data_IF_254180196290
#
_entry.id   IF_254180196290
#
_cell.length_a   1.000
_cell.length_b   1.000
_cell.length_c   1.000
_cell.angle_alpha   90.00
_cell.angle_beta   90.00
_cell.angle_gamma   90.00
#
_symmetry.space_group_name_H-M   'P 1'
#
loop_
_entity.id
_entity.type
_entity.pdbx_description
1 polymer ?
#
# COMPACT_ATOMS: atom_id res chain seq x y z
N UNK A 1 28.91 -61.81 -29.13
CA UNK A 1 27.58 -61.43 -28.07
C UNK A 1 27.60 -59.79 -27.35
N UNK A 2 26.85 -59.30 -27.61
CA UNK A 2 26.29 -57.69 -27.63
C UNK A 2 25.70 -57.73 -26.48
N UNK A 3 25.93 -56.97 -25.22
CA UNK A 3 25.45 -56.68 -24.12
C UNK A 3 24.45 -55.49 -24.39
N UNK A 4 23.77 -55.50 -24.27
CA UNK A 4 22.68 -53.96 -24.80
C UNK A 4 22.39 -53.55 -23.36
N UNK A 5 22.68 -52.56 -22.90
CA UNK A 5 22.64 -52.26 -21.45
C UNK A 5 21.30 -51.34 -21.68
N UNK A 6 20.35 -51.41 -21.17
CA UNK A 6 19.01 -51.31 -20.55
C UNK A 6 19.17 -49.59 -20.11
N UNK A 7 18.76 -48.77 -20.01
CA UNK A 7 18.92 -48.09 -19.34
C UNK A 7 17.49 -47.66 -18.80
N UNK A 8 16.95 -47.90 -17.63
CA UNK A 8 15.46 -47.39 -17.58
C UNK A 8 15.84 -46.02 -16.41
N UNK A 9 15.46 -44.87 -17.43
CA UNK A 9 14.85 -43.70 -16.72
C UNK A 9 13.98 -43.58 -15.59
N UNK A 10 14.49 -43.28 -14.50
CA UNK A 10 13.69 -43.57 -13.24
C UNK A 10 12.76 -41.98 -13.49
N UNK A 11 11.92 -41.24 -14.31
CA UNK A 11 11.45 -40.75 -13.86
C UNK A 11 10.54 -40.01 -12.42
N UNK A 12 11.45 -39.70 -11.53
CA UNK A 12 10.76 -38.93 -10.03
C UNK A 12 9.34 -37.96 -10.87
N UNK A 13 8.48 -38.12 -10.47
CA UNK A 13 7.54 -37.16 -10.43
C UNK A 13 8.49 -36.03 -9.48
N UNK A 14 8.43 -34.64 -9.33
CA UNK A 14 8.73 -33.78 -8.69
C UNK A 14 7.08 -32.92 -8.25
N UNK A 15 7.20 -33.73 -7.29
CA UNK A 15 5.48 -33.35 -6.46
C UNK A 15 5.67 -31.70 -5.86
N UNK A 16 5.12 -30.58 -7.00
CA UNK A 16 5.62 -29.46 -6.14
C UNK A 16 4.58 -29.58 -4.78
N UNK A 17 4.99 -29.70 -3.80
CA UNK A 17 4.28 -29.42 -2.74
C UNK A 17 3.64 -27.59 -3.33
N UNK A 18 2.71 -27.22 -3.48
CA UNK A 18 2.07 -26.37 -2.77
C UNK A 18 2.29 -25.96 -1.51
N UNK A 19 2.65 -25.20 -1.23
CA UNK A 19 3.23 -24.94 0.48
C UNK A 19 2.00 -24.44 0.68
N UNK A 20 1.18 -24.33 1.62
CA UNK A 20 0.16 -24.07 1.89
C UNK A 20 0.58 -22.96 2.79
N UNK A 21 0.03 -21.79 2.96
CA UNK A 21 0.20 -20.79 3.80
C UNK A 21 0.20 -21.21 5.39
N UNK A 22 0.59 -21.51 6.28
CA UNK A 22 0.03 -21.59 7.36
C UNK A 22 0.47 -20.41 8.16
N UNK A 23 -0.62 -20.58 9.09
CA UNK A 23 -0.67 -19.23 10.38
C UNK A 23 -0.31 -19.58 11.29
N UNK A 24 1.31 -18.75 11.81
CA UNK A 24 1.88 -19.19 12.81
C UNK A 24 2.17 -18.81 14.04
N UNK A 25 1.02 -17.53 14.08
CA UNK A 25 0.53 -16.94 15.29
C UNK A 25 -0.84 -16.47 15.28
N UNK A 26 -1.63 -15.83 15.95
CA UNK A 26 -2.55 -15.22 16.14
C UNK A 26 -2.28 -13.88 17.96
N UNK A 27 -2.75 -13.04 17.12
CA UNK A 27 -2.64 -11.61 18.68
C UNK A 27 -3.80 -11.03 18.46
N UNK A 28 -4.52 -11.15 19.81
CA UNK A 28 -5.46 -10.18 19.98
C UNK A 28 -4.68 -8.47 20.15
N UNK A 29 -5.35 -7.80 18.56
CA UNK A 29 -4.48 -6.30 19.31
C UNK A 29 -5.85 -4.99 19.84
N UNK A 30 -7.10 -5.41 19.81
CA UNK A 30 -7.70 -4.79 20.59
C UNK A 30 -9.08 -5.47 21.23
N UNK A 31 -8.99 -5.43 22.21
CA UNK A 31 -10.16 -6.09 23.27
C UNK A 31 -11.96 -5.08 23.21
N UNK A 32 -12.18 -3.92 22.38
CA UNK A 32 -12.73 -3.63 22.07
C UNK A 32 -13.82 -3.66 21.23
N UNK A 33 -15.50 -4.39 21.46
CA UNK A 33 -16.07 -4.86 20.57
C UNK A 33 -16.17 -3.61 19.36
N UNK A 34 -15.85 -2.70 19.38
CA UNK A 34 -16.19 -1.54 18.51
C UNK A 34 -14.65 -0.95 17.58
N UNK A 35 -13.33 -1.56 18.10
CA UNK A 35 -12.70 -1.40 17.70
C UNK A 35 -12.60 -2.26 15.99
N UNK A 36 -11.83 -1.48 14.93
CA UNK A 36 -11.83 -1.99 13.74
C UNK A 36 -10.22 -1.50 13.39
N UNK A 37 -9.78 -2.35 12.02
CA UNK A 37 -8.35 -1.62 11.47
C UNK A 37 -8.88 -0.86 9.95
N UNK A 38 -8.31 0.27 10.48
CA UNK A 38 -8.37 1.37 9.57
C UNK A 38 -7.35 1.29 8.09
N UNK A 39 -6.84 1.09 8.61
CA UNK A 39 -5.35 0.93 7.66
C UNK A 39 -4.21 0.50 8.37
N UNK A 40 -3.28 -0.25 7.07
CA UNK A 40 -2.16 -1.64 7.96
C UNK A 40 -0.93 -0.49 6.89
N UNK A 41 0.16 -0.11 7.82
CA UNK A 41 1.43 0.67 7.36
C UNK A 41 1.79 -0.31 6.01
N UNK A 42 2.02 0.42 5.18
CA UNK A 42 3.23 -0.09 3.93
C UNK A 42 4.66 -1.47 4.45
N UNK A 43 5.06 -0.32 5.12
CA UNK A 43 6.02 -1.66 5.88
C UNK A 43 5.87 -2.71 7.00
N UNK A 44 4.57 -2.51 7.60
CA UNK A 44 4.11 -3.31 8.62
C UNK A 44 4.24 -3.10 9.82
N UNK A 45 4.87 -2.02 10.25
CA UNK A 45 5.88 -1.50 11.62
C UNK A 45 4.26 -1.25 12.54
N UNK A 46 3.00 -0.92 11.61
CA UNK A 46 1.98 -0.57 12.58
C UNK A 46 0.76 -0.42 12.08
N UNK A 47 -0.34 -0.80 12.68
CA UNK A 47 -1.95 -0.71 12.32
C UNK A 47 -2.58 0.83 12.57
N UNK A 48 -2.96 1.44 11.90
CA UNK A 48 -4.09 2.55 12.34
C UNK A 48 -5.88 1.85 12.91
N UNK A 49 -6.24 1.81 13.65
CA UNK A 49 -7.17 1.71 14.41
C UNK A 49 -8.22 2.83 14.50
N UNK A 50 -9.78 2.88 14.73
CA UNK A 50 -10.49 3.24 14.88
C UNK A 50 -12.16 2.59 15.15
N UNK A 51 -12.95 3.81 15.13
CA UNK A 51 -14.21 2.24 16.04
C UNK A 51 -15.28 2.03 14.68
N UNK A 52 -15.81 1.38 14.69
CA UNK A 52 -17.36 1.33 13.96
C UNK A 52 -18.03 2.14 12.88
N UNK A 53 -18.12 3.43 14.07
CA UNK A 53 -18.46 4.78 12.99
C UNK A 53 -17.12 5.09 12.66
N UNK A 54 -16.43 4.93 12.09
CA UNK A 54 -14.90 5.63 11.69
C UNK A 54 -14.88 7.01 12.74
N UNK A 55 -14.84 7.07 13.81
CA UNK A 55 -14.58 8.31 14.81
C UNK A 55 -13.61 7.90 15.47
N UNK A 56 -12.79 9.36 15.33
CA UNK A 56 -11.16 8.62 15.92
C UNK A 56 -10.20 8.01 15.02
N UNK A 57 -8.42 8.10 15.31
CA UNK A 57 -7.51 7.22 14.72
C UNK A 57 -6.64 7.07 15.95
N UNK A 58 -5.90 6.05 16.06
CA UNK A 58 -5.02 5.22 16.83
C UNK A 58 -3.85 4.59 16.38
N UNK A 59 -2.68 4.47 16.58
CA UNK A 59 -1.64 3.82 16.00
C UNK A 59 -1.54 2.47 16.79
N UNK A 60 -1.36 1.52 16.22
CA UNK A 60 -1.21 0.08 17.29
C UNK A 60 0.42 -0.13 16.65
N UNK A 61 1.08 -0.16 17.47
CA UNK A 61 2.77 -0.75 16.98
C UNK A 61 2.86 -1.70 17.25
N UNK A 62 3.11 -2.81 15.91
CA UNK A 62 3.20 -4.39 16.05
C UNK A 62 4.32 -4.52 16.65
N UNK A 63 5.27 -3.63 17.39
CA UNK A 63 6.34 -4.58 17.66
C UNK A 63 6.36 -4.39 19.45
N UNK A 64 6.34 -2.90 20.00
CA UNK A 64 6.00 -2.97 21.01
C UNK A 64 4.68 -3.09 21.36
N UNK A 65 3.80 -2.97 20.58
CA UNK A 65 2.35 -3.93 21.24
C UNK A 65 1.67 -2.08 21.55
N UNK A 66 2.25 -0.91 21.78
CA UNK A 66 1.40 0.23 22.52
C UNK A 66 0.79 0.42 21.19
N UNK A 67 -0.65 1.57 21.90
CA UNK A 67 -1.36 2.21 21.04
C UNK A 67 -1.42 3.77 21.28
N UNK A 68 -0.95 4.23 19.97
CA UNK A 68 -1.11 5.16 21.00
C UNK A 68 -2.05 6.52 20.32
N UNK A 69 -2.67 7.43 20.78
CA UNK A 69 -3.99 8.11 20.26
C UNK A 69 -3.55 9.06 19.06
N UNK A 70 -3.94 9.32 17.89
CA UNK A 70 -3.72 10.55 17.05
C UNK A 70 -4.74 11.63 17.30
N UNK A 71 -5.82 11.05 16.61
CA UNK A 71 -6.96 12.05 16.88
C UNK A 71 -8.37 11.63 17.18
N UNK A 72 -9.57 12.39 17.64
CA UNK A 72 -10.71 11.96 18.18
C UNK A 72 -11.79 12.33 17.03
N UNK A 73 -11.37 13.17 15.87
CA UNK A 73 -12.26 13.83 15.41
C UNK A 73 -13.20 12.86 14.69
N UNK A 74 -14.28 13.19 14.10
CA UNK A 74 -15.27 12.17 13.69
C UNK A 74 -14.97 12.15 11.92
N UNK A 75 -14.74 10.96 11.76
CA UNK A 75 -14.91 10.18 9.87
C UNK A 75 -13.50 10.27 9.69
N UNK A 76 -12.20 10.23 10.71
CA UNK A 76 -10.90 10.12 10.98
C UNK A 76 -10.65 9.16 10.14
N UNK A 77 -10.84 8.01 10.82
CA UNK A 77 -11.00 6.28 10.40
C UNK A 77 -11.69 6.02 9.05
N UNK A 78 -11.94 7.17 8.54
CA UNK A 78 -12.60 6.53 7.18
C UNK A 78 -12.15 7.25 5.79
N UNK A 79 -11.52 5.94 5.11
CA UNK A 79 -10.53 5.60 3.91
C UNK A 79 -9.74 6.62 4.24
N UNK A 80 -8.61 6.61 5.49
CA UNK A 80 -7.46 7.02 6.14
C UNK A 80 -6.24 6.57 4.90
N UNK A 81 -5.54 7.45 4.57
CA UNK A 81 -4.67 6.69 3.99
C UNK A 81 -2.58 7.26 4.47
N UNK A 82 -1.76 6.22 4.23
CA UNK A 82 -0.61 6.07 5.14
C UNK A 82 0.22 5.98 3.63
N UNK A 83 1.64 7.08 3.55
CA UNK A 83 2.05 7.61 3.34
C UNK A 83 2.76 6.22 2.84
N UNK A 84 3.80 6.31 1.79
CA UNK A 84 4.42 4.71 1.41
C UNK A 84 5.73 4.59 2.24
N UNK A 85 6.37 5.64 3.06
CA UNK A 85 7.09 5.74 3.92
C UNK A 85 6.82 5.17 5.05
N UNK A 86 5.46 5.25 5.40
CA UNK A 86 4.76 5.04 6.47
C UNK A 86 5.00 6.18 7.56
N UNK A 87 5.42 7.24 7.42
CA UNK A 87 5.33 8.39 8.22
C UNK A 87 4.48 9.32 8.28
N UNK A 88 3.61 9.31 7.15
CA UNK A 88 2.72 10.38 7.36
C UNK A 88 1.35 9.48 7.05
N UNK A 89 0.21 10.63 7.75
CA UNK A 89 -1.10 9.89 6.87
C UNK A 89 -1.94 11.03 6.53
N UNK A 90 -2.83 10.47 5.38
CA UNK A 90 -3.57 11.27 5.45
C UNK A 90 -5.28 11.50 5.64
N UNK A 91 -6.24 11.91 6.34
CA UNK A 91 -7.43 11.48 6.87
C UNK A 91 -8.32 12.70 7.06
N UNK A 92 -9.87 12.60 6.94
CA UNK A 92 -10.88 13.66 6.96
C UNK A 92 -11.14 13.31 8.76
N UNK A 93 -11.65 15.07 8.36
CA UNK A 93 -12.45 15.36 9.93
C UNK A 93 -13.61 15.61 9.02
N UNK A 94 -14.74 15.28 9.44
CA UNK A 94 -15.97 15.60 9.45
C UNK A 94 -16.42 16.49 10.18
N UNK A 95 -16.63 17.85 9.65
CA UNK A 95 -17.18 19.03 10.58
C UNK A 95 -18.93 19.33 9.79
N UNK A 96 -19.40 19.89 11.00
CA UNK A 96 -20.88 20.24 10.28
C UNK A 96 -20.86 22.01 10.67
N UNK A 97 -20.95 22.62 9.42
CA UNK A 97 -21.41 24.03 9.64
C UNK A 97 -22.41 24.31 10.29
N UNK A 98 -23.06 26.16 10.60
CA UNK A 98 -24.15 26.81 11.33
C UNK A 98 -25.27 26.36 10.58
N UNK A 99 -25.62 25.76 8.96
CA UNK A 99 -26.90 25.31 8.36
C UNK A 99 -27.06 23.51 8.25
N UNK A 100 -26.17 23.21 9.44
CA UNK A 100 -26.20 21.70 9.21
C UNK A 100 -25.74 20.70 8.49
N UNK A 101 -25.15 21.10 7.35
CA UNK A 101 -24.28 20.93 6.78
C UNK A 101 -23.00 20.21 6.86
N UNK A 102 -22.95 18.93 6.19
CA UNK A 102 -21.50 18.36 6.59
C UNK A 102 -20.34 18.34 5.75
N UNK A 103 -19.12 19.01 6.12
CA UNK A 103 -17.99 19.00 5.24
C UNK A 103 -16.89 17.77 5.60
N UNK A 104 -15.99 18.00 4.86
CA UNK A 104 -15.09 17.37 5.33
C UNK A 104 -13.27 18.61 5.12
N UNK A 105 -13.26 18.27 6.03
CA UNK A 105 -11.68 19.03 6.47
C UNK A 105 -10.58 18.12 5.56
N UNK A 106 -9.71 17.65 5.11
CA UNK A 106 -8.55 16.88 4.84
C UNK A 106 -7.55 17.05 5.62
N UNK A 107 -7.11 16.76 6.37
CA UNK A 107 -5.67 16.64 7.26
C UNK A 107 -4.73 15.93 6.56
N UNK A 108 -3.31 16.32 6.90
CA UNK A 108 -2.09 15.57 6.48
C UNK A 108 -1.53 15.86 8.24
N UNK A 109 -0.59 14.30 8.46
CA UNK A 109 0.11 14.41 10.02
C UNK A 109 0.95 13.64 9.73
N UNK A 110 2.50 14.51 9.97
CA UNK A 110 3.57 13.79 10.45
C UNK A 110 3.37 12.67 11.65
N UNK A 111 3.83 11.57 11.62
CA UNK A 111 3.55 10.55 12.90
C UNK A 111 4.64 11.00 13.90
N UNK A 112 5.74 10.95 13.43
CA UNK A 112 6.86 11.40 14.16
C UNK A 112 7.06 12.26 14.99
N UNK A 113 6.92 13.60 13.83
CA UNK A 113 6.53 15.10 14.50
C UNK A 113 5.37 15.14 14.67
N UNK A 114 4.72 15.07 15.34
CA UNK A 114 2.92 15.63 15.21
C UNK A 114 2.75 16.18 14.65
N UNK A 115 2.77 16.85 13.63
CA UNK A 115 2.74 18.15 12.54
C UNK A 115 1.61 17.70 11.56
N UNK A 116 0.25 18.92 12.23
CA UNK A 116 -0.64 18.90 11.83
C UNK A 116 -0.66 19.77 10.26
N UNK A 117 -0.95 19.53 8.83
CA UNK A 117 -1.46 20.35 8.65
C UNK A 117 -2.63 20.48 7.74
N UNK A 118 -3.47 21.47 7.26
CA UNK A 118 -4.44 21.09 6.85
C UNK A 118 -4.26 21.36 5.68
N UNK A 119 -4.73 20.34 4.20
CA UNK A 119 -4.52 20.26 3.38
C UNK A 119 -5.76 21.02 2.51
N UNK A 120 -7.30 20.67 2.85
CA UNK A 120 -8.30 21.04 2.18
C UNK A 120 -9.57 21.15 3.30
N UNK A 121 -10.43 22.59 3.49
CA UNK A 121 -11.14 22.39 3.77
C UNK A 121 -12.68 23.05 3.61
N UNK A 122 -13.44 22.56 3.99
CA UNK A 122 -15.04 22.49 3.91
C UNK A 122 -14.74 21.75 2.23
N UNK A 123 -14.44 20.66 2.27
CA UNK A 123 -14.83 19.98 0.73
C UNK A 123 -15.55 19.03 0.99
N UNK A 124 -16.91 18.65 0.14
CA UNK A 124 -17.62 17.95 -0.16
C UNK A 124 -17.47 16.58 -0.63
N UNK A 125 -15.84 16.31 -1.61
CA UNK A 125 -15.60 14.85 -2.10
C UNK A 125 -14.28 14.65 -0.99
N UNK A 126 -13.80 13.58 -1.21
CA UNK A 126 -12.35 12.96 -0.83
C UNK A 126 -11.51 12.48 -1.68
N UNK A 127 -11.21 13.73 -3.09
CA UNK A 127 -10.73 13.72 -3.91
C UNK A 127 -9.21 14.34 -3.44
N UNK A 128 -8.74 15.14 -2.73
CA UNK A 128 -7.84 15.98 -1.71
C UNK A 128 -7.33 14.86 -1.40
N UNK A 129 -7.57 13.64 -0.76
CA UNK A 129 -6.83 12.43 0.06
C UNK A 129 -6.14 11.91 -1.08
N UNK A 130 -6.08 11.65 -2.31
CA UNK A 130 -5.98 10.82 -3.46
C UNK A 130 -4.43 11.37 -4.11
N UNK A 131 -4.38 12.79 -3.55
CA UNK A 131 -3.74 13.93 -4.19
C UNK A 131 -2.29 13.99 -3.41
N UNK A 132 -2.38 13.59 -2.85
CA UNK A 132 -1.38 13.77 -1.00
C UNK A 132 -0.22 12.65 -1.05
N UNK A 133 -1.21 11.63 -2.08
CA UNK A 133 0.11 10.38 -1.72
C UNK A 133 0.79 10.13 -2.61
N UNK A 134 2.47 10.91 -2.52
CA UNK A 134 3.24 10.63 -3.61
C UNK A 134 3.70 9.64 -3.76
N UNK A 135 2.71 8.79 -4.90
CA UNK A 135 3.26 7.19 -5.36
C UNK A 135 3.78 7.19 -6.54
N UNK A 136 4.67 6.74 -6.47
CA UNK A 136 5.38 6.67 -8.26
C UNK A 136 3.92 5.94 -9.05
N UNK A 137 3.81 5.85 -9.66
CA UNK A 137 2.97 5.16 -10.79
C UNK A 137 3.32 5.26 -12.18
N UNK A 138 3.37 3.76 -12.47
CA UNK A 138 3.48 3.50 -13.76
C UNK A 138 2.31 3.02 -15.15
N UNK A 139 2.60 3.80 -16.19
CA UNK A 139 2.07 3.57 -17.22
C UNK A 139 2.66 3.17 -18.19
N UNK A 140 2.19 2.33 -19.31
CA UNK A 140 2.81 2.36 -20.73
C UNK A 140 2.12 3.00 -21.68
N UNK A 141 3.24 4.05 -22.47
CA UNK A 141 2.61 4.58 -23.49
C UNK A 141 3.91 4.59 -24.72
N UNK A 142 3.38 4.09 -26.19
CA UNK A 142 4.27 3.89 -26.96
C UNK A 142 5.06 2.94 -26.94
N UNK A 143 4.68 1.57 -26.26
CA UNK A 143 5.44 0.56 -25.68
C UNK A 143 6.36 0.89 -24.40
N UNK A 144 6.51 2.00 -24.18
CA UNK A 144 7.53 2.46 -23.44
C UNK A 144 7.15 2.69 -21.63
N UNK A 145 7.57 2.12 -20.81
CA UNK A 145 7.53 1.93 -19.86
C UNK A 145 7.59 3.70 -18.47
N UNK A 146 6.50 4.10 -18.67
CA UNK A 146 6.64 5.76 -17.89
C UNK A 146 7.09 5.73 -16.23
N UNK A 147 7.29 6.06 -15.82
CA UNK A 147 7.07 6.54 -14.06
C UNK A 147 6.33 7.84 -13.99
N UNK A 148 5.62 7.96 -13.21
CA UNK A 148 5.65 9.53 -12.77
C UNK A 148 5.67 9.75 -11.26
N UNK A 149 6.17 10.60 -10.58
CA UNK A 149 6.56 11.22 -9.29
C UNK A 149 6.22 12.52 -9.32
N UNK A 150 5.54 12.72 -8.51
CA UNK A 150 5.04 14.52 -7.92
C UNK A 150 4.18 15.36 -9.29
N UNK A 151 3.62 14.29 -10.18
CA UNK A 151 2.92 15.28 -11.22
C UNK A 151 4.46 14.91 -12.35
N UNK A 152 5.82 14.63 -11.94
CA UNK A 152 6.29 14.57 -13.22
C UNK A 152 6.34 13.26 -13.88
N UNK A 153 6.64 12.94 -15.06
CA UNK A 153 6.25 11.48 -15.97
C UNK A 153 7.55 11.65 -16.78
N UNK A 154 8.30 10.45 -16.19
CA UNK A 154 9.33 10.58 -17.41
C UNK A 154 9.64 8.95 -17.87
N UNK A 155 10.77 8.77 -19.20
CA UNK A 155 10.35 7.05 -19.19
C UNK A 155 11.51 6.57 -18.05
N UNK A 156 10.73 5.36 -17.70
CA UNK A 156 12.25 4.47 -16.77
C UNK A 156 12.34 3.19 -17.52
N UNK A 157 13.36 3.75 -17.58
CA UNK A 157 14.15 2.46 -18.30
C UNK A 157 14.95 1.21 -17.63
N UNK A 158 14.76 0.46 -17.13
CA UNK A 158 15.38 -0.29 -16.31
C UNK A 158 16.61 -0.99 -17.07
N UNK A 159 17.92 -0.73 -16.31
CA UNK A 159 19.15 -1.50 -17.19
C UNK A 159 19.57 -0.25 -18.71
N UNK A 160 18.81 0.74 -18.59
CA UNK A 160 19.48 1.90 -19.95
C UNK A 160 18.91 0.89 -21.15
N UNK A 161 18.25 -0.11 -21.50
CA UNK A 161 17.82 -0.85 -22.98
C UNK A 161 16.15 -0.29 -22.94
N UNK A 162 15.91 -0.01 -24.19
CA UNK A 162 14.50 0.43 -24.57
C UNK A 162 14.36 -1.61 -25.12
N UNK A 163 13.11 -1.35 -24.29
CA UNK A 163 12.37 -2.79 -24.85
C UNK A 163 10.86 -2.26 -25.18
N UNK A 164 10.11 -3.04 -25.60
CA UNK A 164 8.83 -3.24 -25.84
C UNK A 164 8.10 -3.37 -24.49
N UNK A 165 7.41 -2.77 -23.83
CA UNK A 165 7.14 -3.13 -22.46
C UNK A 165 5.47 -3.15 -22.45
N UNK A 166 5.09 -3.75 -21.84
CA UNK A 166 3.68 -4.66 -22.42
C UNK A 166 2.33 -3.77 -20.52
N UNK A 167 2.94 -4.30 -19.51
CA UNK A 167 2.33 -3.57 -18.44
C UNK A 167 3.34 -3.78 -17.83
N UNK A 168 3.06 -3.02 -16.74
CA UNK A 168 3.95 -2.65 -15.32
C UNK A 168 2.88 -2.21 -13.95
N UNK A 169 3.19 -3.28 -12.87
CA UNK A 169 2.66 -3.16 -11.58
C UNK A 169 3.42 -2.84 -10.24
N UNK A 170 3.44 -1.83 -9.72
CA UNK A 170 3.81 -1.07 -8.32
C UNK A 170 3.71 -2.44 -7.33
N UNK A 171 4.38 -2.77 -6.58
CA UNK A 171 4.60 -3.55 -5.34
C UNK A 171 3.52 -2.21 -4.21
N UNK A 172 2.75 -3.21 -3.29
CA UNK A 172 2.00 -2.53 -2.26
C UNK A 172 2.79 -1.74 -1.87
N UNK A 173 4.35 -1.77 -1.19
CA UNK A 173 5.13 -1.03 -0.69
C UNK A 173 5.58 0.12 -1.68
N UNK A 174 5.82 0.19 -2.42
CA UNK A 174 6.28 0.87 -4.06
C UNK A 174 7.85 0.80 -3.48
N UNK A 175 8.63 -0.14 -3.46
CA UNK A 175 10.15 -0.10 -3.27
C UNK A 175 10.26 -0.96 -4.45
N UNK A 176 9.27 -1.57 -5.65
CA UNK A 176 9.65 -2.27 -6.45
C UNK A 176 8.68 -2.27 -7.45
N UNK A 177 8.65 -2.41 -8.71
CA UNK A 177 7.99 -2.27 -9.94
C UNK A 177 8.70 -3.79 -10.80
N UNK A 178 7.26 -4.31 -11.18
CA UNK A 178 7.24 -5.51 -11.97
C UNK A 178 6.42 -5.24 -13.80
N UNK A 179 7.05 -5.74 -14.40
CA UNK A 179 7.32 -5.36 -15.64
C UNK A 179 6.70 -6.37 -16.79
N UNK A 180 6.26 -6.57 -17.79
CA UNK A 180 6.46 -7.21 -18.41
C UNK A 180 7.11 -7.02 -20.01
N UNK A 181 8.44 -7.75 -20.50
CA UNK A 181 8.54 -7.44 -21.90
C UNK A 181 8.31 -8.17 -23.00
N UNK A 182 7.94 -8.22 -24.13
CA UNK A 182 7.34 -9.04 -25.75
C UNK A 182 8.68 -9.49 -25.44
N UNK A 183 8.73 -10.94 -25.84
CA UNK A 183 8.98 -12.02 -25.97
C UNK A 183 10.43 -12.32 -25.40
N UNK A 184 10.22 -11.58 -24.15
CA UNK A 184 11.41 -11.92 -23.12
C UNK A 184 10.74 -12.74 -21.84
N UNK A 185 10.02 -11.61 -21.36
CA UNK A 185 9.61 -12.44 -20.15
C UNK A 185 9.06 -11.39 -19.02
N UNK A 186 8.49 -11.63 -17.75
CA UNK A 186 8.36 -10.82 -16.82
C UNK A 186 9.78 -10.22 -15.67
N UNK A 187 10.08 -9.05 -15.27
CA UNK A 187 10.75 -8.75 -14.82
C UNK A 187 10.32 -8.12 -13.17
N UNK A 188 11.24 -7.77 -12.06
CA UNK A 188 11.22 -7.60 -10.95
C UNK A 188 12.15 -6.26 -10.99
N UNK A 189 12.61 -5.39 -10.58
CA UNK A 189 13.29 -4.27 -10.22
C UNK A 189 12.85 -3.51 -9.13
N UNK A 190 13.93 -3.35 -8.15
CA UNK A 190 13.81 -1.87 -7.34
C UNK A 190 13.73 -0.43 -7.63
N UNK A 191 12.86 0.28 -6.85
CA UNK A 191 13.01 1.64 -7.57
C UNK A 191 13.11 2.40 -6.37
#
# INVERSE_FOLDING_TARGET
MKKVYLFLALAIPMMASAQLMEVSSTQLVASKADAKVAAFSPNGDYLLLTNTSHQGLQSFDLTSKQITPITTADGAGYNVQIAQDGKQIVYREVVTDANQVRHNNIVRLNLAGKQRQMVAKNQRSLEAMAVEMERPSFSIKDRQLMMTVNGETKVFSPNGQQYSYHWASLSPNGKKVSYYISAVGCFVCDI
#
